data_IF_793730326933
#
_entry.id   IF_793730326933
#
_cell.length_a   1.000
_cell.length_b   1.000
_cell.length_c   1.000
_cell.angle_alpha   90.00
_cell.angle_beta   90.00
_cell.angle_gamma   90.00
#
_symmetry.space_group_name_H-M   'P 1'
#
loop_
_entity.id
_entity.type
_entity.pdbx_description
1 polymer ?
#
# COMPACT_ATOMS: atom_id res chain seq x y z
N UNK A 1 -12.26 18.39 13.48
CA UNK A 1 -11.53 16.88 13.79
C UNK A 1 -10.61 16.70 13.15
N UNK A 2 -9.16 16.42 13.98
CA UNK A 2 -7.57 16.36 13.29
C UNK A 2 -8.05 15.15 12.18
N UNK A 3 -7.75 15.46 10.92
CA UNK A 3 -7.35 14.37 10.09
C UNK A 3 -5.92 14.53 9.39
N UNK A 4 -5.69 13.02 9.05
CA UNK A 4 -4.15 12.83 8.94
C UNK A 4 -4.07 11.71 8.10
N UNK A 5 -2.84 11.32 7.26
CA UNK A 5 -2.56 10.64 6.07
C UNK A 5 -1.27 10.38 6.31
N UNK A 6 -0.89 9.29 6.83
CA UNK A 6 0.02 8.29 6.33
C UNK A 6 0.54 8.07 5.15
N UNK A 7 1.67 8.44 4.76
CA UNK A 7 2.52 8.05 3.14
C UNK A 7 3.42 6.91 3.33
N UNK A 8 2.99 5.58 2.70
CA UNK A 8 4.41 4.90 2.81
C UNK A 8 4.90 4.36 1.40
N UNK A 9 5.79 4.88 1.08
CA UNK A 9 6.63 4.32 -0.45
C UNK A 9 6.77 2.94 -0.63
N UNK A 10 7.26 2.49 -1.84
CA UNK A 10 7.48 1.81 -2.31
C UNK A 10 8.83 1.10 -2.21
N UNK A 11 9.50 0.03 -2.27
CA UNK A 11 10.89 -0.68 -1.58
C UNK A 11 11.81 0.20 -2.50
N UNK A 12 12.52 0.39 -1.60
CA UNK A 12 13.79 1.62 -2.24
C UNK A 12 13.23 2.90 -2.63
N UNK A 13 12.05 3.26 -2.20
CA UNK A 13 11.65 4.95 -2.67
C UNK A 13 11.35 5.54 -1.27
N UNK A 14 11.34 6.99 -1.19
CA UNK A 14 10.99 7.64 -0.31
C UNK A 14 10.61 8.93 -0.88
N UNK A 15 10.00 9.50 -0.09
CA UNK A 15 9.45 10.95 -0.48
C UNK A 15 10.69 12.23 -0.68
N UNK A 16 11.71 11.93 -0.74
CA UNK A 16 12.84 12.64 -1.32
C UNK A 16 13.24 12.35 -2.57
N UNK A 17 13.62 10.98 -2.71
CA UNK A 17 13.96 10.47 -4.29
C UNK A 17 12.73 10.35 -5.19
N UNK A 18 11.37 10.05 -4.78
CA UNK A 18 10.26 10.46 -5.24
C UNK A 18 9.48 11.14 -5.41
N UNK A 19 9.41 12.18 -6.56
CA UNK A 19 8.52 13.29 -6.43
C UNK A 19 6.73 13.28 -6.27
N UNK A 20 7.08 11.69 -6.76
CA UNK A 20 5.27 11.49 -7.04
C UNK A 20 4.43 11.36 -5.48
N UNK A 21 4.94 10.84 -4.44
CA UNK A 21 4.76 10.95 -2.58
C UNK A 21 4.47 12.45 -2.37
N UNK A 22 5.39 13.34 -2.91
CA UNK A 22 4.85 15.26 -2.85
C UNK A 22 3.79 15.31 -3.41
N UNK A 23 3.47 15.19 -4.32
CA UNK A 23 2.23 15.13 -5.30
C UNK A 23 1.20 14.63 -4.66
N UNK A 24 0.96 13.65 -4.24
CA UNK A 24 0.27 12.88 -3.37
C UNK A 24 0.00 13.21 -2.24
N UNK A 25 1.33 14.09 -1.33
CA UNK A 25 0.76 14.67 0.00
C UNK A 25 0.14 15.82 -0.19
N UNK A 26 0.21 16.95 -1.30
CA UNK A 26 0.03 17.56 -1.85
C UNK A 26 -1.95 17.38 -1.79
N UNK A 27 -2.68 16.25 -2.54
CA UNK A 27 -3.79 15.80 -2.89
C UNK A 27 -4.87 15.85 -1.44
N UNK A 28 -3.76 15.42 -0.40
CA UNK A 28 -4.16 15.14 0.94
C UNK A 28 -4.51 16.75 1.87
N UNK A 29 -3.38 17.54 1.48
CA UNK A 29 -3.80 19.35 2.07
C UNK A 29 -4.51 19.51 1.89
N UNK A 30 -4.78 19.86 0.08
CA UNK A 30 -5.78 19.97 -0.61
C UNK A 30 -7.64 19.97 -0.17
N UNK A 31 -7.33 18.82 0.65
CA UNK A 31 -8.81 18.09 1.47
C UNK A 31 -8.43 18.42 3.09
N UNK A 32 -7.48 19.36 3.22
CA UNK A 32 -7.65 19.77 4.73
C UNK A 32 -7.17 18.38 5.65
N UNK A 33 -6.27 17.13 5.18
CA UNK A 33 -5.79 16.37 5.65
C UNK A 33 -4.40 16.14 5.99
N UNK A 34 -3.38 16.54 6.83
CA UNK A 34 -2.50 16.14 7.32
C UNK A 34 -1.53 15.29 6.81
N UNK A 35 -0.77 15.82 5.83
CA UNK A 35 0.13 14.34 5.44
C UNK A 35 1.43 13.97 5.65
N UNK A 36 2.03 12.61 6.29
CA UNK A 36 2.76 11.85 7.27
C UNK A 36 3.64 11.30 5.97
N UNK A 37 4.87 11.37 5.82
CA UNK A 37 5.71 10.85 5.14
C UNK A 37 6.02 9.79 6.09
N UNK A 38 6.33 8.43 5.77
CA UNK A 38 6.72 7.55 6.48
C UNK A 38 8.16 7.06 6.01
N UNK A 39 9.37 7.01 6.67
CA UNK A 39 10.41 6.27 6.34
C UNK A 39 10.19 4.81 6.44
N UNK A 40 10.76 3.79 5.47
CA UNK A 40 11.22 2.73 5.53
C UNK A 40 12.67 2.17 5.42
N UNK A 41 13.00 1.84 6.14
CA UNK A 41 14.79 1.32 6.06
C UNK A 41 14.11 -0.24 5.22
N UNK A 42 13.88 -0.07 3.62
CA UNK A 42 13.88 -1.80 2.91
C UNK A 42 15.29 -2.61 3.66
N UNK A 43 16.57 -1.85 4.23
CA UNK A 43 17.89 -2.41 3.90
C UNK A 43 17.98 -3.28 5.31
N UNK A 44 17.14 -2.51 5.95
CA UNK A 44 17.63 -3.14 7.36
C UNK A 44 17.99 -4.37 8.61
N UNK A 45 17.53 -5.20 6.95
CA UNK A 45 17.93 -6.76 7.48
C UNK A 45 17.79 -7.52 6.21
N UNK A 46 18.75 -8.88 5.99
CA UNK A 46 18.87 -9.76 4.98
C UNK A 46 18.89 -11.48 5.79
N UNK A 47 17.86 -12.40 5.40
CA UNK A 47 16.64 -11.78 4.71
C UNK A 47 15.19 -11.22 4.76
N UNK A 48 14.72 -9.91 4.25
CA UNK A 48 14.09 -9.13 4.55
C UNK A 48 13.09 -9.93 5.26
N UNK A 49 11.92 -9.40 6.07
CA UNK A 49 10.99 -9.75 6.75
C UNK A 49 9.58 -8.56 6.41
N UNK A 50 8.45 -9.14 6.33
CA UNK A 50 7.71 -7.68 6.13
C UNK A 50 7.05 -7.26 7.58
N UNK A 51 7.06 -8.24 8.83
CA UNK A 51 6.70 -8.23 10.39
C UNK A 51 8.17 -6.69 10.33
N UNK A 52 8.98 -6.70 10.24
CA UNK A 52 10.04 -5.46 10.06
C UNK A 52 9.42 -3.77 9.51
N UNK A 53 9.22 -3.84 8.38
CA UNK A 53 8.35 -2.89 8.19
C UNK A 53 7.09 -2.77 8.65
N UNK A 54 5.99 -3.34 9.02
CA UNK A 54 5.19 -3.16 9.92
C UNK A 54 5.57 -2.87 11.18
N UNK A 55 6.91 -3.30 11.75
CA UNK A 55 7.14 -3.01 13.23
C UNK A 55 7.68 -1.46 13.43
N UNK A 56 8.39 -0.92 11.81
CA UNK A 56 8.77 0.49 11.57
C UNK A 56 7.55 1.28 11.33
N UNK A 57 7.13 0.87 10.65
CA UNK A 57 5.34 2.21 10.43
C UNK A 57 4.78 2.50 11.49
N UNK A 58 4.50 1.14 12.55
CA UNK A 58 3.48 0.86 13.37
C UNK A 58 4.44 1.68 15.12
N UNK A 59 5.75 1.91 14.58
CA UNK A 59 6.72 2.68 15.25
C UNK A 59 6.28 4.43 15.99
N UNK A 60 5.79 4.71 14.49
CA UNK A 60 5.66 6.76 14.14
C UNK A 60 3.99 6.84 14.04
N UNK A 61 3.08 5.35 13.74
CA UNK A 61 2.12 5.76 13.89
C UNK A 61 1.37 5.97 15.01
N UNK A 62 0.62 7.23 14.93
CA UNK A 62 -0.33 7.54 15.95
C UNK A 62 -1.47 7.82 15.65
N UNK A 63 -2.34 7.68 16.35
CA UNK A 63 -4.01 7.96 16.07
C UNK A 63 -4.76 8.33 17.41
N UNK A 64 -4.76 10.07 17.08
CA UNK A 64 -5.17 10.99 18.59
C UNK A 64 -6.94 10.33 18.41
N UNK A 65 -7.04 10.65 19.51
CA UNK A 65 -8.63 10.39 19.86
C UNK A 65 -9.88 11.20 18.94
N UNK A 66 -10.73 10.87 18.81
CA UNK A 66 -11.66 12.11 17.18
C UNK A 66 -10.99 11.93 16.59
N UNK A 67 -9.53 11.43 16.04
CA UNK A 67 -8.79 11.43 14.64
C UNK A 67 -9.46 11.01 13.28
N UNK A 68 -9.52 11.21 12.36
CA UNK A 68 -9.91 10.51 10.90
C UNK A 68 -8.45 10.26 10.65
N UNK A 69 -7.71 8.81 10.16
CA UNK A 69 -6.37 8.30 9.87
C UNK A 69 -6.56 7.60 8.59
N UNK A 70 -5.91 7.93 7.39
CA UNK A 70 -6.15 7.31 6.17
C UNK A 70 -4.00 6.94 6.51
N UNK A 71 -4.23 5.77 5.53
CA UNK A 71 -3.42 5.17 5.48
C UNK A 71 -2.83 5.00 3.43
N UNK A 72 -1.89 5.34 3.18
CA UNK A 72 -1.63 5.05 1.87
C UNK A 72 -0.45 4.27 1.58
N UNK A 73 -0.70 3.40 0.48
CA UNK A 73 0.76 2.85 0.63
C UNK A 73 0.62 2.55 -0.94
N UNK A 74 2.09 2.46 -1.26
CA UNK A 74 2.36 2.33 -2.74
C UNK A 74 3.39 1.10 -2.85
N UNK A 75 3.24 -0.03 -3.78
CA UNK A 75 3.62 -1.48 -3.80
C UNK A 75 4.03 -1.91 -2.61
N UNK A 76 5.22 -2.40 -1.68
CA UNK A 76 5.32 -2.86 -0.81
C UNK A 76 5.00 -2.00 0.66
N UNK A 77 5.25 -0.88 0.14
CA UNK A 77 4.29 0.02 1.25
C UNK A 77 3.00 -0.17 1.45
N UNK A 78 2.64 -0.92 0.45
CA UNK A 78 0.71 -0.95 0.14
C UNK A 78 0.43 -2.17 1.12
N UNK A 79 1.79 -3.16 0.81
CA UNK A 79 1.94 -4.36 1.52
C UNK A 79 1.55 -4.28 3.10
N UNK A 80 2.83 -3.37 3.25
CA UNK A 80 2.54 -2.76 4.67
C UNK A 80 2.09 -2.24 5.54
N UNK A 81 0.91 -1.59 4.34
CA UNK A 81 -0.45 -0.63 5.27
C UNK A 81 -1.54 -1.99 5.37
N UNK A 82 -1.31 -2.47 4.46
CA UNK A 82 -2.16 -3.84 4.54
C UNK A 82 -2.13 -4.70 5.60
N UNK A 83 -0.65 -5.06 6.04
CA UNK A 83 -0.48 -5.80 6.95
C UNK A 83 -0.45 -5.39 8.72
N UNK A 84 -0.44 -4.14 8.52
CA UNK A 84 -0.63 -2.93 9.64
C UNK A 84 -2.43 -3.11 9.66
N UNK A 85 -3.41 -3.16 9.07
CA UNK A 85 -4.44 -2.58 9.21
C UNK A 85 -5.29 -3.32 10.78
N UNK A 86 -5.36 -4.29 11.12
CA UNK A 86 -5.71 -5.15 12.47
C UNK A 86 -5.30 -3.99 13.52
N UNK A 87 -3.72 -3.73 13.61
CA UNK A 87 -3.61 -2.97 14.72
C UNK A 87 -3.53 -0.98 14.74
N UNK A 88 -3.59 -1.00 13.21
CA UNK A 88 -3.44 0.91 13.03
C UNK A 88 -5.03 0.90 13.12
N UNK A 89 -5.95 0.27 12.82
CA UNK A 89 -7.52 0.85 13.11
C UNK A 89 -7.90 1.80 12.09
N UNK A 90 -7.32 2.11 11.14
CA UNK A 90 -7.17 3.38 9.78
C UNK A 90 -8.57 4.02 9.80
N UNK A 91 -9.34 5.11 9.71
CA UNK A 91 -10.84 5.08 9.10
C UNK A 91 -10.35 4.82 7.40
N UNK A 92 -9.55 4.70 6.41
CA UNK A 92 -10.00 4.45 5.43
C UNK A 92 -8.22 3.77 4.91
N UNK A 93 -7.91 2.92 3.53
CA UNK A 93 -7.06 2.27 3.55
C UNK A 93 -7.05 2.45 2.08
N UNK A 94 -5.76 3.04 1.28
CA UNK A 94 -5.41 3.48 0.44
C UNK A 94 -4.17 2.31 -0.37
N UNK A 95 -4.85 1.65 -0.98
CA UNK A 95 -3.61 0.17 -1.62
C UNK A 95 -3.41 0.47 -3.40
N UNK A 96 -2.39 1.32 -2.83
CA UNK A 96 -1.61 1.36 -4.58
C UNK A 96 -1.43 0.52 -5.12
N UNK A 97 -1.11 -0.03 -5.94
CA UNK A 97 0.00 -1.24 -6.90
C UNK A 97 0.33 -2.56 -5.37
N UNK A 98 -1.02 -2.97 -4.68
CA UNK A 98 -0.64 -4.39 -3.42
C UNK A 98 0.14 -4.80 -4.55
N UNK A 99 1.55 -5.39 -4.25
CA UNK A 99 2.35 -6.46 -4.79
C UNK A 99 1.89 -8.04 -4.02
N UNK A 100 2.25 -8.62 -4.81
CA UNK A 100 1.99 -9.89 -4.52
C UNK A 100 2.75 -10.66 -3.51
N UNK A 101 2.65 -11.01 -2.21
CA UNK A 101 3.28 -10.99 -1.42
C UNK A 101 3.17 -12.43 -0.63
N UNK A 102 1.64 -12.47 -1.31
CA UNK A 102 0.95 -13.96 0.41
C UNK A 102 1.17 -15.09 -0.39
N UNK A 103 0.85 -15.70 0.82
CA UNK A 103 1.24 -17.44 0.44
C UNK A 103 0.42 -17.88 -0.92
N UNK A 104 -0.59 -17.12 -0.88
CA UNK A 104 -1.52 -17.39 -2.07
C UNK A 104 -1.03 -17.33 -3.60
N UNK A 105 -0.07 -15.98 -3.43
CA UNK A 105 0.55 -15.45 -4.77
C UNK A 105 1.82 -15.84 -5.42
N UNK A 106 2.48 -17.23 -4.45
CA UNK A 106 3.29 -17.93 -5.10
C UNK A 106 3.48 -18.84 -5.96
N UNK A 107 2.37 -19.58 -6.12
CA UNK A 107 1.80 -20.60 -6.87
C UNK A 107 1.45 -19.81 -8.87
N UNK A 108 1.14 -18.33 -8.74
CA UNK A 108 1.11 -17.78 -10.13
C UNK A 108 2.54 -17.02 -10.40
N UNK A 109 3.31 -17.15 -9.26
CA UNK A 109 4.59 -16.29 -9.88
C UNK A 109 5.39 -16.57 -10.53
N UNK A 110 5.99 -15.82 -11.56
CA UNK A 110 7.46 -16.18 -12.47
C UNK A 110 8.17 -16.86 -12.04
N UNK A 111 9.05 -17.46 -12.07
CA UNK A 111 10.23 -18.77 -11.95
C UNK A 111 11.11 -17.50 -11.29
N UNK A 112 11.45 -16.85 -12.01
CA UNK A 112 12.49 -15.48 -11.59
C UNK A 112 12.20 -14.71 -10.87
N UNK A 113 10.79 -14.55 -10.43
CA UNK A 113 10.22 -13.77 -9.21
C UNK A 113 10.59 -14.31 -8.05
N UNK A 114 10.04 -15.88 -7.90
CA UNK A 114 10.48 -16.55 -6.68
C UNK A 114 11.49 -16.62 -6.07
N UNK A 115 12.95 -17.04 -7.34
CA UNK A 115 14.19 -16.78 -7.09
C UNK A 115 14.25 -15.49 -6.33
N UNK A 116 14.08 -14.31 -7.05
CA UNK A 116 14.50 -13.27 -6.33
C UNK A 116 13.86 -13.01 -5.18
N UNK A 117 12.64 -13.61 -5.07
CA UNK A 117 12.14 -13.82 -3.64
C UNK A 117 12.71 -14.35 -2.44
N UNK A 118 12.89 -15.39 -2.46
CA UNK A 118 13.77 -16.14 -1.93
C UNK A 118 14.96 -15.74 -1.76
N UNK A 119 15.55 -15.38 -2.26
CA UNK A 119 16.76 -14.76 -2.20
C UNK A 119 16.85 -13.54 -1.17
N UNK A 120 15.84 -12.53 -1.36
CA UNK A 120 15.78 -11.30 -0.90
C UNK A 120 15.00 -11.16 0.67
N UNK A 121 14.01 -12.22 0.65
CA UNK A 121 12.63 -11.85 1.82
C UNK A 121 12.78 -13.18 2.36
N UNK A 122 12.50 -13.41 3.86
CA UNK A 122 11.98 -15.22 4.22
C UNK A 122 10.84 -15.46 3.71
N UNK A 123 10.35 -16.41 3.26
CA UNK A 123 9.16 -17.29 3.24
C UNK A 123 7.61 -16.34 3.83
N UNK A 124 7.19 -16.01 2.79
CA UNK A 124 5.58 -15.34 3.70
C UNK A 124 5.04 -16.36 4.73
N UNK A 125 4.52 -15.50 5.60
CA UNK A 125 3.91 -16.19 6.77
C UNK A 125 2.67 -15.55 6.88
N UNK A 126 1.97 -14.81 5.70
CA UNK A 126 0.98 -13.90 5.70
C UNK A 126 0.04 -14.79 4.32
N UNK A 127 -1.25 -15.35 5.02
CA UNK A 127 -2.20 -15.51 4.06
C UNK A 127 -3.19 -13.99 3.92
N UNK A 128 -3.48 -14.00 2.57
CA UNK A 128 -4.47 -12.50 2.40
C UNK A 128 -5.79 -12.78 2.55
N UNK A 129 -6.02 -14.33 2.53
CA UNK A 129 -7.77 -14.68 2.54
C UNK A 129 -7.68 -14.69 4.25
N UNK A 130 -7.15 -14.99 4.87
CA UNK A 130 -7.03 -15.02 6.65
C UNK A 130 -6.76 -13.52 7.08
N UNK A 131 -6.27 -12.85 6.47
CA UNK A 131 -6.29 -10.92 7.02
C UNK A 131 -7.39 -10.06 6.05
N UNK A 132 -7.96 -10.44 4.87
CA UNK A 132 -9.30 -9.90 4.56
C UNK A 132 -10.56 -10.09 5.23
N UNK A 133 -10.63 -11.23 5.47
CA UNK A 133 -12.19 -11.63 6.69
C UNK A 133 -12.04 -11.07 7.55
N UNK A 134 -10.84 -10.58 8.39
CA UNK A 134 -10.79 -9.76 9.61
C UNK A 134 -10.57 -8.06 8.75
N UNK A 135 -10.44 -7.55 8.14
CA UNK A 135 -10.93 -6.25 7.60
C UNK A 135 -12.14 -5.49 6.98
N UNK A 136 -12.42 -4.86 8.55
CA UNK A 136 -13.52 -4.30 8.26
C UNK A 136 -13.48 -2.55 7.56
N UNK A 137 -12.63 -2.07 7.35
CA UNK A 137 -11.63 -1.09 6.91
C UNK A 137 -11.77 -0.78 6.05
N UNK A 138 -12.93 0.79 5.51
CA UNK A 138 -12.84 1.02 4.08
C UNK A 138 -11.41 1.19 3.20
N UNK A 139 -11.75 0.02 2.05
CA UNK A 139 -10.18 -0.63 1.18
C UNK A 139 -10.40 0.56 -0.34
N UNK A 140 -9.49 1.61 -0.50
CA UNK A 140 -9.16 2.17 -1.36
C UNK A 140 -8.10 1.48 -2.63
N UNK A 141 -8.51 0.56 -3.46
CA UNK A 141 -7.57 -0.54 -4.35
C UNK A 141 -6.94 0.38 -5.78
N UNK A 142 -5.93 0.61 -6.29
CA UNK A 142 -5.15 1.45 -7.08
C UNK A 142 -4.51 0.52 -7.49
N UNK A 143 -4.45 0.64 -8.82
CA UNK A 143 -3.92 -0.06 -9.83
C UNK A 143 -3.68 0.22 -11.10
N UNK A 144 -2.53 0.75 -11.98
CA UNK A 144 -2.35 0.61 -13.35
C UNK A 144 -2.88 -0.27 -14.35
N UNK A 145 -3.53 -0.25 -15.23
CA UNK A 145 -3.59 -1.37 -16.17
C UNK A 145 -2.42 -1.52 -17.35
N UNK A 146 -1.01 -1.03 -16.97
CA UNK A 146 0.06 -1.77 -17.58
C UNK A 146 1.49 -2.29 -16.54
N UNK A 147 0.64 -2.21 -15.65
CA UNK A 147 1.43 -3.02 -14.27
C UNK A 147 1.54 -4.53 -14.17
N UNK A 148 2.72 -5.09 -14.18
CA UNK A 148 2.83 -6.37 -14.03
C UNK A 148 1.57 -7.46 -13.66
N UNK A 149 1.43 -8.65 -14.48
CA UNK A 149 0.00 -9.19 -13.88
C UNK A 149 0.27 -9.51 -12.81
N UNK A 150 1.10 -9.98 -11.90
CA UNK A 150 0.88 -10.65 -10.59
C UNK A 150 0.62 -9.78 -9.56
N UNK A 151 0.74 -8.39 -10.03
CA UNK A 151 0.22 -6.93 -9.53
C UNK A 151 -1.55 -6.59 -9.48
N UNK A 152 -1.66 -6.65 -11.46
CA UNK A 152 -3.10 -7.11 -11.54
C UNK A 152 -3.97 -7.72 -10.98
N UNK A 153 -3.34 -9.23 -10.46
CA UNK A 153 -4.28 -10.59 -9.51
C UNK A 153 -4.41 -10.02 -8.83
N UNK A 154 -3.20 -9.86 -8.22
CA UNK A 154 -3.49 -9.68 -6.51
C UNK A 154 -4.69 -8.82 -6.36
N UNK A 155 -4.35 -7.52 -7.10
CA UNK A 155 -5.34 -6.17 -6.87
C UNK A 155 -6.60 -6.84 -6.85
N UNK A 156 -7.49 -7.56 -8.16
CA UNK A 156 -8.62 -8.31 -8.58
C UNK A 156 -9.00 -8.84 -7.81
N UNK A 157 -7.86 -10.04 -7.27
CA UNK A 157 -8.21 -10.65 -6.19
C UNK A 157 -8.87 -10.23 -4.74
N UNK A 158 -7.66 -9.25 -4.14
CA UNK A 158 -8.21 -8.32 -3.00
C UNK A 158 -9.45 -7.55 -2.86
N UNK A 159 -9.73 -7.22 -4.27
CA UNK A 159 -11.43 -6.21 -4.45
C UNK A 159 -12.44 -7.27 -4.68
N UNK A 160 -12.24 -8.66 -4.43
CA UNK A 160 -13.27 -9.45 -4.54
C UNK A 160 -13.55 -10.33 -3.08
N UNK A 161 -12.11 -10.13 -2.30
CA UNK A 161 -12.07 -10.93 -1.30
C UNK A 161 -12.60 -9.66 0.26
N UNK A 162 -12.52 -8.92 0.23
CA UNK A 162 -12.52 -6.84 1.08
C UNK A 162 -13.91 -7.33 0.62
N UNK A 163 -14.13 -6.77 2.33
CA UNK A 163 -15.96 -6.74 1.88
C UNK A 163 -16.01 -5.16 1.49
N UNK A 164 -15.14 -4.74 2.18
CA UNK A 164 -15.80 -2.98 2.22
C UNK A 164 -14.25 -2.12 0.50
N UNK A 165 -14.68 -2.79 -0.64
CA UNK A 165 -13.38 -2.22 -1.25
C UNK A 165 -14.09 -2.02 -2.78
N UNK A 166 -13.14 -0.75 -2.98
CA UNK A 166 -13.24 0.34 -4.33
C UNK A 166 -12.37 -0.28 -5.41
N UNK A 167 -12.09 -0.49 -6.49
CA UNK A 167 -11.40 -0.42 -7.38
C UNK A 167 -11.43 0.39 -8.24
N UNK A 168 -9.92 1.16 -8.51
CA UNK A 168 -9.89 2.46 -9.49
C UNK A 168 -8.47 1.96 -10.46
N UNK A 169 -8.54 1.62 -11.84
CA UNK A 169 -8.13 1.41 -12.95
C UNK A 169 -6.93 2.51 -13.57
N UNK A 170 -5.69 2.71 -13.02
CA UNK A 170 -4.85 4.29 -13.56
C UNK A 170 -5.03 3.59 -14.82
N UNK A 171 -5.55 4.12 -15.98
CA UNK A 171 -5.47 3.82 -17.96
C UNK A 171 -4.03 4.29 -18.22
N UNK A 172 -3.51 3.23 -18.55
CA UNK A 172 -1.60 3.95 -19.29
C UNK A 172 -0.95 3.86 -18.33
N UNK A 173 -0.91 3.33 -17.27
CA UNK A 173 -0.44 3.76 -15.76
C UNK A 173 0.82 2.29 -15.68
N UNK A 174 1.95 2.76 -15.93
CA UNK A 174 2.72 1.01 -15.12
C UNK A 174 3.10 1.28 -13.23
N UNK A 175 3.50 0.44 -13.07
CA UNK A 175 4.14 0.58 -11.80
C UNK A 175 5.46 1.61 -11.50
N UNK A 176 4.02 2.76 -11.19
CA UNK A 176 5.32 4.04 -11.11
C UNK A 176 4.21 5.04 -10.56
N UNK A 177 3.94 5.40 -9.06
CA UNK A 177 3.20 6.15 -8.43
C UNK A 177 3.73 8.48 -9.09
N UNK A 178 4.35 8.43 -9.84
CA UNK A 178 5.01 9.38 -9.89
C UNK A 178 4.48 10.16 -11.75
N UNK A 179 3.62 8.79 -12.42
CA UNK A 179 3.08 8.58 -13.74
C UNK A 179 1.84 9.57 -13.45
N UNK A 180 1.20 10.46 -14.39
CA UNK A 180 0.31 11.14 -14.38
C UNK A 180 -1.19 10.48 -14.41
N UNK A 181 -0.94 9.73 -15.57
CA UNK A 181 -2.47 8.63 -14.85
C UNK A 181 -2.56 8.41 -13.35
N UNK A 182 -1.47 7.79 -13.39
CA UNK A 182 -1.47 6.71 -11.92
C UNK A 182 -1.86 8.15 -10.89
N UNK A 183 -0.97 9.89 -10.78
CA UNK A 183 -1.45 10.54 -9.88
C UNK A 183 -2.85 10.96 -10.09
N UNK A 184 -3.67 11.44 -11.49
CA UNK A 184 -4.89 11.62 -11.34
C UNK A 184 -5.70 10.96 -10.77
N UNK A 185 -5.66 9.55 -11.15
CA UNK A 185 -6.11 8.26 -10.34
C UNK A 185 -6.47 8.38 -8.93
N UNK A 186 -5.15 8.81 -8.26
CA UNK A 186 -5.08 8.73 -6.55
C UNK A 186 -5.60 10.17 -6.26
N UNK A 187 -5.57 10.85 -7.02
CA UNK A 187 -6.61 12.23 -6.56
C UNK A 187 -7.57 11.96 -6.66
N UNK A 188 -8.47 11.31 -7.59
CA UNK A 188 -9.89 11.19 -7.60
C UNK A 188 -10.52 10.19 -6.32
N UNK A 189 -9.47 9.07 -6.06
CA UNK A 189 -9.58 8.77 -4.65
C UNK A 189 -9.95 9.71 -3.55
N UNK A 190 -8.58 10.44 -3.38
CA UNK A 190 -8.51 11.39 -2.41
C UNK A 190 -9.39 11.97 -2.37
N UNK A 191 -10.16 12.78 -3.30
CA UNK A 191 -11.29 13.48 -3.29
C UNK A 191 -12.16 13.24 -2.74
N UNK A 192 -12.63 11.96 -2.70
CA UNK A 192 -14.15 10.88 -1.57
C UNK A 192 -13.98 10.62 -0.74
N UNK A 193 -12.83 10.88 0.06
CA UNK A 193 -12.29 11.18 1.59
C UNK A 193 -12.86 12.10 2.48
#
# INVERSE_FOLDING_TARGET
>A
MKRIAYIIPGYGESHLRQRGYNKVAKFFEERGIEPIHVEIDWEKRNPKKFSDYVAQFLKVYKKPRGAEVYILGFSYGATTAFLSVTKAKPTALILCSLSPYFEEDFSGLKPTWIKWFKKNFTKSDYSFDRLAAKIKTPTYLIVGDKEPDACLLRVKDAKKKLRDSYLSIAKGAEHKIGQKAYLETVRKVISKL
#
